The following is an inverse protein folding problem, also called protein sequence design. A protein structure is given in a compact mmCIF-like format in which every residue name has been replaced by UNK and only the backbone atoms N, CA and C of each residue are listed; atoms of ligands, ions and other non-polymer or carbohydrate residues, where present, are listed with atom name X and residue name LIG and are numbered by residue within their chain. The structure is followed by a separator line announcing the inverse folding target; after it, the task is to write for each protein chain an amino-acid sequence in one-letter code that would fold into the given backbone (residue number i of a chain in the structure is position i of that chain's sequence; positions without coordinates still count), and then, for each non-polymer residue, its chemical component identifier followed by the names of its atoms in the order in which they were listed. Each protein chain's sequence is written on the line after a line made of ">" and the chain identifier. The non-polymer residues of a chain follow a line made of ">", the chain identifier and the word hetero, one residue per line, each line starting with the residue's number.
data_IF_855666165161
#
_entry.id   IF_855666165161
#
_cell.length_a   1.000
_cell.length_b   1.000
_cell.length_c   1.000
_cell.angle_alpha   90.00
_cell.angle_beta   90.00
_cell.angle_gamma   90.00
#
_symmetry.space_group_name_H-M   'P 1'
#
loop_
_entity.id
_entity.type
_entity.pdbx_description
1 polymer ?
#
# COMPACT_ATOMS: atom_id res chain seq x y z
N UNK A 1 -9.62 -17.31 -7.36
CA UNK A 1 -10.08 -16.21 -6.47
C UNK A 1 -8.93 -14.80 -6.90
N UNK A 2 -9.26 -13.61 -6.44
CA UNK A 2 -8.86 -12.53 -7.90
C UNK A 2 -7.84 -12.39 -6.42
N UNK A 3 -6.71 -12.47 -6.70
CA UNK A 3 -5.50 -12.26 -5.56
C UNK A 3 -5.13 -10.81 -4.76
N UNK A 4 -5.37 -9.43 -6.74
CA UNK A 4 -6.06 -8.27 -6.17
C UNK A 4 -6.56 -8.12 -4.83
N UNK A 5 -7.95 -8.89 -5.48
CA UNK A 5 -8.85 -8.04 -4.20
C UNK A 5 -8.56 -8.95 -3.23
N UNK A 6 -8.07 -9.84 -3.30
CA UNK A 6 -7.47 -10.68 -1.69
C UNK A 6 -6.47 -9.68 -1.16
N UNK A 7 -5.67 -8.93 -1.66
CA UNK A 7 -4.61 -8.09 -0.92
C UNK A 7 -5.25 -6.88 -0.57
N UNK A 8 -5.90 -6.66 -1.51
CA UNK A 8 -6.45 -5.14 -1.07
C UNK A 8 -7.76 -5.19 0.11
N UNK A 9 -8.28 -6.21 0.16
CA UNK A 9 -9.01 -6.74 1.16
C UNK A 9 -8.16 -6.98 2.97
N UNK A 10 -7.21 -7.79 2.55
CA UNK A 10 -5.77 -7.56 3.75
C UNK A 10 -5.83 -6.19 4.14
N UNK A 11 -4.78 -5.48 3.45
CA UNK A 11 -4.50 -4.10 3.87
C UNK A 11 -5.73 -3.70 4.70
N UNK A 12 -6.71 -3.76 3.92
CA UNK A 12 -7.82 -2.90 4.22
C UNK A 12 -8.08 -3.46 6.03
N UNK A 13 -8.47 -4.65 6.29
CA UNK A 13 -8.60 -5.13 7.51
C UNK A 13 -7.26 -5.54 7.95
N UNK A 14 -5.97 -4.95 8.18
CA UNK A 14 -4.93 -5.25 8.51
C UNK A 14 -5.24 -3.61 9.54
N UNK A 15 -5.36 -2.82 8.48
CA UNK A 15 -5.25 -1.33 8.79
C UNK A 15 -6.79 -0.90 9.57
N UNK A 16 -7.80 -1.57 9.57
CA UNK A 16 -8.71 -1.23 10.73
C UNK A 16 -8.61 -2.08 12.15
N UNK A 17 -8.11 -2.89 11.93
CA UNK A 17 -7.17 -4.16 13.58
C UNK A 17 -6.02 -2.77 13.91
N UNK A 18 -5.00 -2.22 13.28
CA UNK A 18 -4.01 -1.79 13.52
C UNK A 18 -3.81 -0.79 14.63
N UNK A 19 -3.19 -0.37 15.72
CA UNK A 19 -3.29 0.73 16.09
C UNK A 19 -2.50 1.72 15.18
N UNK A 20 -3.11 3.36 15.27
CA UNK A 20 -2.58 4.09 14.50
C UNK A 20 -1.25 4.45 13.94
N UNK A 21 -0.12 3.85 15.21
CA UNK A 21 1.41 4.20 15.02
C UNK A 21 1.87 3.06 13.94
N UNK A 22 1.11 2.03 14.01
CA UNK A 22 1.69 0.70 12.75
C UNK A 22 0.53 0.78 11.10
N UNK A 23 0.51 1.43 10.88
CA UNK A 23 -0.70 2.31 9.81
C UNK A 23 0.73 2.09 9.15
N UNK A 24 1.77 2.72 8.48
CA UNK A 24 2.78 2.79 7.59
C UNK A 24 3.79 1.35 7.68
N UNK A 25 4.02 0.40 8.60
CA UNK A 25 4.28 -0.81 8.44
C UNK A 25 3.49 -1.67 7.76
N UNK A 26 2.44 -1.24 7.81
CA UNK A 26 1.00 -2.32 6.80
C UNK A 26 1.34 -1.51 5.58
N UNK A 27 1.80 -0.26 5.37
CA UNK A 27 1.42 -0.01 3.89
C UNK A 27 2.63 -0.41 3.06
N UNK A 28 3.82 -0.25 3.59
CA UNK A 28 5.02 -0.81 3.16
C UNK A 28 5.76 -2.18 2.49
N UNK A 29 4.58 -2.80 3.70
CA UNK A 29 4.89 -4.53 3.55
C UNK A 29 3.79 -4.92 2.36
N UNK A 30 2.29 -3.85 2.12
CA UNK A 30 1.74 -4.71 1.31
C UNK A 30 2.28 -4.07 0.08
N UNK A 31 3.06 -2.62 -0.34
CA UNK A 31 3.89 -2.01 -1.36
C UNK A 31 4.84 -3.11 -1.82
N UNK A 32 5.29 -3.57 -0.91
CA UNK A 32 6.36 -4.55 -1.36
C UNK A 32 5.36 -6.04 -2.17
N UNK A 33 4.60 -6.24 -1.37
CA UNK A 33 4.36 -7.19 -1.79
C UNK A 33 3.50 -7.11 -3.23
N UNK A 34 2.88 -6.37 -3.23
CA UNK A 34 1.94 -5.52 -4.18
C UNK A 34 3.05 -5.99 -5.62
N UNK A 35 4.53 -5.17 -5.69
CA UNK A 35 5.06 -4.81 -6.42
C UNK A 35 5.84 -6.41 -6.93
N UNK A 36 6.15 -7.35 -6.01
CA UNK A 36 6.59 -8.74 -5.98
C UNK A 36 5.51 -9.36 -6.78
N UNK A 37 4.96 -9.42 -6.92
CA UNK A 37 3.38 -10.43 -7.25
C UNK A 37 3.42 -9.81 -8.47
N UNK A 38 2.77 -8.76 -8.87
CA UNK A 38 2.42 -7.55 -10.03
C UNK A 38 3.41 -6.90 -10.52
N UNK A 39 4.47 -6.46 -10.39
CA UNK A 39 5.78 -5.28 -10.78
C UNK A 39 5.38 -3.94 -11.32
N UNK A 40 4.38 -3.30 -10.53
CA UNK A 40 3.31 -2.58 -11.39
C UNK A 40 2.30 -1.67 -9.85
N UNK A 41 2.26 -0.23 -9.96
CA UNK A 41 1.25 0.34 -8.74
C UNK A 41 -0.15 0.25 -10.23
N UNK A 42 0.03 0.25 -11.38
CA UNK A 42 -0.68 0.92 -12.18
C UNK A 42 -2.25 0.24 -12.37
N UNK A 43 -2.57 -0.68 -11.40
CA UNK A 43 -4.24 -1.22 -11.13
C UNK A 43 -4.61 -1.26 -9.43
N UNK A 44 -4.07 -0.69 -9.18
CA UNK A 44 -4.36 -0.44 -7.55
C UNK A 44 -5.69 0.86 -7.55
N UNK A 45 -6.43 0.30 -6.67
CA UNK A 45 -7.64 1.52 -6.93
C UNK A 45 -6.88 2.74 -6.26
N UNK A 46 -7.84 3.99 -6.82
CA UNK A 46 -7.24 4.96 -6.36
C UNK A 46 -6.63 5.60 -4.91
N UNK A 47 -7.63 5.01 -4.13
CA UNK A 47 -7.63 5.33 -2.59
C UNK A 47 -6.31 4.52 -2.02
N UNK A 48 -5.97 3.41 -2.56
CA UNK A 48 -4.84 2.33 -1.91
C UNK A 48 -3.25 3.29 -3.12
N UNK A 49 -3.55 3.60 -4.06
CA UNK A 49 -2.61 4.59 -4.70
C UNK A 49 -2.30 5.78 -3.75
N UNK A 50 -3.14 6.43 -3.18
CA UNK A 50 -2.71 7.34 -2.24
C UNK A 50 -2.05 7.30 -1.52
N UNK A 51 -2.30 5.91 -0.63
CA UNK A 51 -1.93 5.58 0.68
C UNK A 51 -0.63 5.40 0.28
N UNK A 52 -0.20 5.05 -0.82
CA UNK A 52 1.24 4.32 -0.93
C UNK A 52 2.30 5.74 -1.37
N UNK A 53 1.66 6.09 -2.12
CA UNK A 53 2.33 7.72 -2.74
C UNK A 53 2.28 8.88 -1.38
N UNK A 54 1.64 8.67 -0.42
CA UNK A 54 1.42 9.65 0.59
C UNK A 54 2.67 9.12 1.50
N UNK A 55 3.12 7.49 1.55
CA UNK A 55 3.98 6.71 2.02
C UNK A 55 5.35 6.80 1.88
N UNK A 56 5.61 7.13 0.11
CA UNK A 56 6.49 7.43 -0.32
C UNK A 56 6.76 8.65 -0.36
N UNK A 57 6.36 10.08 -0.20
CA UNK A 57 6.43 11.46 0.43
C UNK A 57 7.16 11.27 1.77
N UNK A 58 6.37 10.54 2.86
CA UNK A 58 6.86 10.50 4.24
C UNK A 58 8.60 9.99 4.01
N UNK A 59 8.66 8.72 3.29
CA UNK A 59 10.16 8.42 3.12
C UNK A 59 10.88 9.34 2.65
N UNK A 60 10.84 10.10 1.90
CA UNK A 60 11.58 11.11 0.91
C UNK A 60 11.42 10.38 -0.31
N UNK A 61 11.08 9.38 -1.15
CA UNK A 61 11.23 8.88 -2.47
C UNK A 61 10.55 9.42 -3.27
N UNK A 62 9.53 10.43 -3.32
CA UNK A 62 9.55 11.03 -4.03
C UNK A 62 10.11 12.60 -4.30
N UNK A 63 11.11 12.26 -5.20
CA UNK A 63 11.96 13.85 -5.73
C UNK A 63 11.06 14.83 -6.01
N UNK A 64 11.47 15.81 -5.53
CA UNK A 64 10.95 17.00 -5.41
C UNK A 64 11.09 17.86 -6.71
N UNK A 65 10.15 17.90 -8.20
CA UNK A 65 10.07 18.10 -8.95
C UNK A 65 9.61 19.22 -9.24
#
# INVERSE_FOLDING_TARGET
>A
MDKRASLIQALQTEMKRAALGTYPACIDSFARLWDYEFGSFDQLPPEIERLIAHRAAELGWMDDV
#
